data_IF_306936149526
#
_entry.id   IF_306936149526
#
_cell.length_a   1.000
_cell.length_b   1.000
_cell.length_c   1.000
_cell.angle_alpha   90.00
_cell.angle_beta   90.00
_cell.angle_gamma   90.00
#
_symmetry.space_group_name_H-M   'P 1'
#
loop_
_entity.id
_entity.type
_entity.pdbx_description
1 polymer ?
#
# COMPACT_ATOMS: atom_id res chain seq x y z
N UNK A 1 25.36 0.28 -84.00
CA UNK A 1 25.37 1.27 -82.92
C UNK A 1 26.81 2.14 -83.19
N UNK A 2 26.28 3.64 -83.39
CA UNK A 2 27.82 4.58 -83.60
C UNK A 2 28.05 5.17 -82.20
N UNK A 3 29.59 5.98 -82.44
CA UNK A 3 29.98 6.36 -81.50
C UNK A 3 29.21 7.55 -80.57
N UNK A 4 28.58 8.34 -81.51
CA UNK A 4 27.81 9.56 -81.62
C UNK A 4 26.69 9.06 -80.45
N UNK A 5 25.83 8.26 -80.97
CA UNK A 5 24.91 7.57 -79.75
C UNK A 5 25.41 7.16 -78.36
N UNK A 6 26.37 6.26 -78.34
CA UNK A 6 27.54 6.50 -77.28
C UNK A 6 27.54 7.52 -76.34
N UNK A 7 28.13 8.41 -76.91
CA UNK A 7 28.28 9.57 -76.07
C UNK A 7 27.34 10.58 -75.83
N UNK A 8 25.90 10.24 -76.49
CA UNK A 8 24.63 11.03 -76.55
C UNK A 8 24.25 10.28 -74.90
N UNK A 9 24.32 8.87 -75.15
CA UNK A 9 23.56 7.80 -74.05
C UNK A 9 24.36 8.20 -72.59
N UNK A 10 25.77 8.63 -72.43
CA UNK A 10 26.73 8.66 -71.71
C UNK A 10 26.09 10.12 -70.96
N UNK A 11 25.95 11.41 -71.75
CA UNK A 11 25.54 12.66 -71.47
C UNK A 11 24.17 12.87 -70.79
N UNK A 12 23.27 11.97 -71.26
CA UNK A 12 21.50 11.83 -70.95
C UNK A 12 22.12 10.64 -69.71
N UNK A 13 22.99 9.64 -68.91
CA UNK A 13 23.16 9.42 -67.51
C UNK A 13 23.17 10.52 -67.04
N UNK A 14 24.63 10.82 -66.80
CA UNK A 14 24.97 12.28 -66.26
C UNK A 14 24.26 13.04 -65.61
N UNK A 15 23.20 13.78 -66.85
CA UNK A 15 22.13 14.57 -66.95
C UNK A 15 21.03 14.42 -65.54
N UNK A 16 20.57 12.90 -65.50
CA UNK A 16 19.84 12.79 -64.45
C UNK A 16 20.28 12.00 -63.13
N UNK A 17 21.69 12.24 -63.28
CA UNK A 17 22.30 11.99 -61.97
C UNK A 17 22.67 13.11 -61.23
N UNK A 18 22.63 14.15 -61.47
CA UNK A 18 22.69 15.42 -60.91
C UNK A 18 21.29 16.26 -60.28
N UNK A 19 20.77 15.77 -59.65
CA UNK A 19 20.05 16.48 -58.80
C UNK A 19 20.54 17.18 -57.63
N UNK A 20 20.67 18.59 -57.71
CA UNK A 20 21.37 19.20 -56.32
C UNK A 20 20.91 19.15 -55.08
N UNK A 21 21.35 18.48 -53.86
CA UNK A 21 20.18 18.60 -52.76
C UNK A 21 21.00 20.11 -52.59
N UNK A 22 19.51 21.00 -52.37
CA UNK A 22 19.98 22.16 -51.50
C UNK A 22 19.36 21.84 -49.68
N UNK A 23 20.17 22.47 -49.51
CA UNK A 23 20.27 21.92 -47.74
C UNK A 23 19.68 23.26 -47.46
N UNK A 24 18.14 23.41 -47.21
CA UNK A 24 17.43 24.24 -46.47
C UNK A 24 18.18 24.64 -45.41
N UNK A 25 18.66 25.69 -44.89
CA UNK A 25 19.15 26.00 -43.65
C UNK A 25 17.95 26.76 -42.75
N UNK A 26 17.24 25.28 -41.90
CA UNK A 26 16.73 25.74 -41.26
C UNK A 26 17.13 27.14 -39.88
N UNK A 27 16.52 28.73 -40.65
CA UNK A 27 16.61 29.79 -39.50
C UNK A 27 16.28 29.18 -38.12
N UNK A 28 17.33 29.45 -37.58
CA UNK A 28 16.70 29.33 -35.84
C UNK A 28 16.22 30.02 -35.70
N UNK A 29 15.18 30.01 -35.00
CA UNK A 29 14.09 30.66 -34.69
C UNK A 29 14.47 31.83 -33.94
N UNK A 30 14.24 33.44 -33.96
CA UNK A 30 14.93 34.48 -32.98
C UNK A 30 14.38 34.27 -31.73
N UNK A 31 16.05 34.60 -31.14
CA UNK A 31 16.83 34.35 -29.99
C UNK A 31 15.56 34.24 -28.94
N UNK A 32 14.48 35.49 -28.70
CA UNK A 32 13.57 35.90 -27.84
C UNK A 32 12.72 34.43 -28.07
N UNK A 33 12.46 33.85 -28.70
CA UNK A 33 11.69 32.51 -29.04
C UNK A 33 12.13 31.25 -28.38
N UNK A 34 13.35 31.08 -28.76
CA UNK A 34 14.36 30.05 -27.85
C UNK A 34 13.71 30.16 -26.27
N UNK A 35 14.08 31.90 -25.45
CA UNK A 35 14.21 31.36 -24.61
C UNK A 35 12.68 31.73 -24.46
N UNK A 36 12.17 31.97 -24.41
CA UNK A 36 11.04 31.90 -24.17
C UNK A 36 9.94 30.12 -24.27
N UNK A 37 10.71 29.38 -24.91
CA UNK A 37 10.43 28.19 -24.58
C UNK A 37 11.01 27.30 -23.29
N UNK A 38 12.59 27.84 -23.23
CA UNK A 38 13.12 27.46 -21.85
C UNK A 38 12.46 27.90 -21.08
N UNK A 39 11.67 29.25 -20.40
CA UNK A 39 10.94 29.92 -19.52
C UNK A 39 9.43 28.38 -19.43
N UNK A 40 8.94 28.48 -20.54
CA UNK A 40 7.53 27.40 -20.32
C UNK A 40 8.17 26.17 -20.01
N UNK A 41 9.30 25.90 -20.25
CA UNK A 41 9.17 24.34 -20.14
C UNK A 41 9.81 24.31 -18.77
N UNK A 42 10.52 25.34 -18.16
CA UNK A 42 10.94 25.19 -16.58
C UNK A 42 9.58 25.26 -16.01
N UNK A 43 8.47 25.76 -16.58
CA UNK A 43 6.98 26.25 -15.35
C UNK A 43 6.32 24.89 -15.36
N UNK A 44 6.17 24.35 -16.81
CA UNK A 44 5.61 23.24 -16.69
C UNK A 44 6.43 21.94 -16.15
N UNK A 45 7.69 21.85 -16.02
CA UNK A 45 8.65 21.05 -15.14
C UNK A 45 7.88 21.24 -13.45
N UNK A 46 8.17 22.76 -13.15
CA UNK A 46 7.81 22.91 -11.87
C UNK A 46 6.28 22.43 -11.34
N UNK A 47 5.55 22.56 -12.41
CA UNK A 47 3.68 22.17 -12.21
C UNK A 47 3.41 20.81 -12.56
N UNK A 48 4.66 19.86 -12.63
CA UNK A 48 4.67 18.72 -13.01
C UNK A 48 5.09 18.37 -11.79
N UNK A 49 6.13 18.76 -11.25
CA UNK A 49 6.69 18.52 -9.75
C UNK A 49 5.59 18.62 -8.86
N UNK A 50 4.76 19.63 -8.71
CA UNK A 50 4.02 20.39 -7.74
C UNK A 50 2.54 18.88 -7.92
N UNK A 51 2.51 18.61 -9.08
CA UNK A 51 0.98 18.11 -9.44
C UNK A 51 1.17 16.29 -8.67
N UNK A 52 2.69 15.90 -9.55
CA UNK A 52 2.97 14.35 -8.81
C UNK A 52 2.97 14.46 -7.32
N UNK A 53 3.46 15.41 -6.31
CA UNK A 53 3.18 15.58 -4.94
C UNK A 53 2.07 15.44 -4.63
N UNK A 54 1.18 16.45 -4.88
CA UNK A 54 -0.50 16.14 -5.09
C UNK A 54 -0.98 15.10 -5.30
N UNK A 55 -0.60 14.32 -5.88
CA UNK A 55 -0.71 13.09 -6.35
C UNK A 55 -0.69 11.89 -5.30
N UNK A 56 0.67 12.30 -5.16
CA UNK A 56 1.26 11.05 -3.58
C UNK A 56 0.60 11.56 -2.50
N UNK A 57 0.54 12.75 -2.12
CA UNK A 57 -0.63 12.97 -1.20
C UNK A 57 -1.79 12.70 -1.04
N UNK A 58 -2.31 12.04 -2.04
CA UNK A 58 -3.81 11.93 -2.56
C UNK A 58 -3.48 10.06 -2.30
N UNK A 59 -2.74 9.63 -2.76
CA UNK A 59 -2.79 8.36 -3.17
C UNK A 59 -2.10 7.97 -1.15
N UNK A 60 -1.44 8.20 -0.57
CA UNK A 60 -1.54 8.34 0.94
C UNK A 60 -2.75 8.37 1.75
N UNK A 61 -3.23 9.74 1.27
CA UNK A 61 -5.02 9.61 1.97
C UNK A 61 -5.83 8.70 1.83
N UNK A 62 -5.62 7.89 0.47
CA UNK A 62 -6.78 7.22 -0.24
C UNK A 62 -6.05 5.84 0.89
N UNK A 63 -5.14 5.39 0.92
CA UNK A 63 -4.48 4.28 1.60
C UNK A 63 -4.94 4.58 2.86
N UNK A 64 -4.66 5.25 3.38
CA UNK A 64 -5.04 5.20 5.47
C UNK A 64 -6.41 5.58 5.32
N UNK A 65 -7.33 5.93 4.53
CA UNK A 65 -8.86 5.50 4.79
C UNK A 65 -8.92 4.02 4.16
N UNK A 66 -8.00 3.20 3.06
CA UNK A 66 -8.45 2.05 2.72
C UNK A 66 -8.02 1.24 4.24
N UNK A 67 -6.61 1.54 4.47
CA UNK A 67 -6.29 0.68 5.60
C UNK A 67 -7.48 0.92 7.27
N UNK A 68 -7.91 1.85 7.56
CA UNK A 68 -9.01 1.92 8.41
C UNK A 68 -10.06 1.14 8.27
N UNK A 69 -10.44 1.04 6.98
CA UNK A 69 -11.64 0.41 6.85
C UNK A 69 -11.27 -1.09 6.34
N UNK A 70 -10.17 -1.62 6.57
CA UNK A 70 -9.55 -3.24 6.20
C UNK A 70 -9.60 -3.36 7.56
N UNK A 71 -8.59 -2.49 8.60
CA UNK A 71 -9.26 -2.63 9.91
C UNK A 71 -9.96 -3.47 10.78
N UNK A 72 -10.96 -2.15 10.46
CA UNK A 72 -12.52 -2.57 11.25
C UNK A 72 -13.11 -3.68 10.30
N UNK A 73 -13.36 -3.96 9.44
CA UNK A 73 -13.64 -5.62 8.81
C UNK A 73 -13.05 -6.47 9.36
N UNK A 74 -11.62 -6.59 9.71
CA UNK A 74 -10.79 -7.40 9.83
C UNK A 74 -11.19 -7.87 11.71
N UNK A 75 -11.79 -6.80 12.29
CA UNK A 75 -11.75 -6.85 13.65
C UNK A 75 -13.22 -7.23 14.22
N UNK A 76 -14.44 -6.87 13.00
CA UNK A 76 -15.54 -7.57 12.80
C UNK A 76 -15.70 -8.60 13.01
N UNK A 77 -14.93 -9.17 11.52
CA UNK A 77 -14.63 -10.56 11.27
C UNK A 77 -14.26 -11.42 11.93
N UNK A 78 -13.33 -11.08 12.76
CA UNK A 78 -12.61 -11.51 14.11
C UNK A 78 -13.46 -12.13 15.16
N UNK A 79 -14.49 -10.91 15.95
CA UNK A 79 -15.71 -11.42 16.85
C UNK A 79 -16.23 -12.31 15.98
N UNK A 80 -16.84 -12.28 15.07
CA UNK A 80 -17.87 -13.08 14.95
C UNK A 80 -17.09 -14.82 15.02
N UNK A 81 -15.52 -14.75 14.42
CA UNK A 81 -14.63 -16.10 14.22
C UNK A 81 -15.20 -16.47 15.43
N UNK A 82 -14.38 -15.50 16.61
CA UNK A 82 -13.91 -15.66 17.84
C UNK A 82 -15.26 -16.46 18.63
N UNK A 83 -16.45 -15.84 18.57
CA UNK A 83 -17.11 -16.05 19.27
C UNK A 83 -18.12 -17.74 18.74
N UNK A 84 -17.57 -18.17 17.87
CA UNK A 84 -18.10 -19.28 17.12
C UNK A 84 -17.25 -20.47 17.78
N UNK A 85 -15.87 -20.02 17.84
CA UNK A 85 -14.81 -21.08 18.69
C UNK A 85 -15.72 -21.54 19.82
N UNK A 86 -15.24 -23.06 20.06
CA UNK A 86 -15.28 -23.36 21.16
C UNK A 86 -14.36 -23.29 21.88
N UNK A 87 -14.54 -23.29 23.30
CA UNK A 87 -13.59 -23.08 24.35
C UNK A 87 -13.10 -24.13 24.06
N UNK A 88 -11.68 -24.52 24.22
CA UNK A 88 -10.88 -25.72 24.18
C UNK A 88 -10.19 -25.60 26.02
N UNK A 89 -10.82 -25.64 26.84
CA UNK A 89 -10.48 -25.64 27.88
C UNK A 89 -10.81 -27.23 28.35
N UNK A 90 -9.76 -28.08 28.94
CA UNK A 90 -9.78 -29.11 29.21
C UNK A 90 -11.01 -29.56 30.81
N UNK A 91 -11.81 -30.76 30.55
CA UNK A 91 -12.85 -31.07 31.19
C UNK A 91 -12.82 -30.33 32.97
N UNK A 92 -11.40 -29.81 33.24
CA UNK A 92 -11.04 -29.64 34.71
C UNK A 92 -11.34 -27.64 34.90
N UNK A 93 -11.15 -27.13 33.62
CA UNK A 93 -11.26 -25.90 33.44
C UNK A 93 -12.52 -25.12 33.97
N UNK A 94 -13.81 -25.88 33.32
CA UNK A 94 -14.72 -25.06 33.63
C UNK A 94 -15.41 -25.24 35.17
N UNK A 95 -15.00 -25.58 36.36
CA UNK A 95 -15.17 -25.78 37.62
C UNK A 95 -14.89 -24.31 38.27
N UNK A 96 -14.35 -23.53 37.64
CA UNK A 96 -13.37 -22.10 37.66
C UNK A 96 -13.96 -21.18 36.96
N UNK A 97 -15.24 -21.32 36.66
CA UNK A 97 -15.80 -19.72 36.13
C UNK A 97 -16.27 -19.08 37.08
N UNK A 98 -14.81 -17.78 36.81
CA UNK A 98 -14.69 -16.76 37.04
C UNK A 98 -15.94 -16.31 37.13
N UNK A 99 -16.82 -15.44 37.96
CA UNK A 99 -18.30 -15.39 37.70
C UNK A 99 -17.37 -13.67 37.78
N UNK A 100 -17.61 -12.93 36.37
CA UNK A 100 -16.96 -11.65 35.88
C UNK A 100 -18.73 -10.99 35.35
N UNK A 101 -18.77 -10.22 36.14
CA UNK A 101 -20.01 -8.87 36.21
C UNK A 101 -19.48 -7.61 34.97
N UNK A 102 -19.94 -7.70 34.10
CA UNK A 102 -19.57 -6.95 32.95
C UNK A 102 -20.98 -5.48 32.98
N UNK A 103 -20.64 -4.31 33.12
CA UNK A 103 -21.79 -3.51 32.76
C UNK A 103 -21.44 -3.53 31.21
N UNK A 104 -22.59 -2.38 30.33
CA UNK A 104 -22.36 -2.56 28.94
C UNK A 104 -23.55 -1.56 28.49
N UNK A 105 -23.19 -0.84 27.90
CA UNK A 105 -24.25 0.26 27.24
C UNK A 105 -25.36 -0.59 26.64
N UNK A 106 -26.52 0.06 25.89
CA UNK A 106 -27.54 -0.57 25.45
C UNK A 106 -26.96 -0.46 24.11
N UNK A 107 -26.34 -0.16 23.38
CA UNK A 107 -25.33 -0.13 22.52
C UNK A 107 -24.88 -1.43 22.19
N UNK A 108 -24.18 -1.76 23.04
CA UNK A 108 -23.00 -3.04 23.29
C UNK A 108 -24.02 -3.92 23.63
N UNK A 109 -25.45 -3.98 24.23
CA UNK A 109 -26.18 -4.52 24.84
C UNK A 109 -27.03 -5.24 23.56
N UNK A 110 -27.38 -4.60 22.43
CA UNK A 110 -28.03 -4.80 21.04
C UNK A 110 -27.38 -5.52 20.53
N UNK A 111 -26.04 -5.28 20.11
CA UNK A 111 -24.86 -5.91 19.37
C UNK A 111 -24.69 -7.51 19.92
N UNK A 112 -24.56 -7.47 21.31
CA UNK A 112 -24.52 -9.23 22.16
C UNK A 112 -25.64 -9.43 21.80
N UNK A 113 -26.69 -8.88 21.59
CA UNK A 113 -27.71 -10.30 20.84
C UNK A 113 -27.77 -10.39 19.67
N UNK A 114 -27.82 -9.48 18.77
CA UNK A 114 -27.34 -9.72 17.60
C UNK A 114 -25.84 -10.92 17.18
N UNK A 115 -24.91 -10.70 17.77
CA UNK A 115 -24.02 -11.88 17.81
C UNK A 115 -24.23 -13.60 18.56
N UNK A 116 -25.21 -13.30 19.48
CA UNK A 116 -26.16 -14.71 20.46
C UNK A 116 -26.71 -15.09 18.85
N UNK A 117 -27.97 -14.61 17.98
CA UNK A 117 -28.19 -14.94 17.27
C UNK A 117 -27.55 -15.36 16.10
N UNK A 118 -26.63 -14.64 15.61
CA UNK A 118 -25.64 -15.26 14.62
C UNK A 118 -25.09 -16.19 14.76
N UNK A 119 -24.75 -16.21 16.01
CA UNK A 119 -23.31 -17.77 16.83
C UNK A 119 -24.76 -19.16 17.34
N UNK A 120 -25.90 -18.83 17.54
CA UNK A 120 -26.48 -19.58 18.03
C UNK A 120 -26.52 -19.67 19.28
N UNK A 121 -25.72 -19.04 20.07
CA UNK A 121 -25.20 -19.68 21.66
C UNK A 121 -26.33 -18.18 22.69
N UNK A 122 -25.77 -18.23 24.00
CA UNK A 122 -26.69 -17.54 24.61
C UNK A 122 -25.84 -16.27 25.33
N UNK A 123 -26.65 -15.49 25.35
CA UNK A 123 -25.81 -13.97 25.37
C UNK A 123 -24.75 -13.95 26.65
N UNK A 124 -24.69 -14.61 27.59
CA UNK A 124 -23.28 -15.20 28.41
C UNK A 124 -22.81 -15.99 28.00
N UNK A 125 -22.97 -16.81 26.77
CA UNK A 125 -21.32 -17.72 26.11
C UNK A 125 -20.91 -16.63 25.58
N UNK A 126 -21.61 -15.81 24.63
CA UNK A 126 -20.65 -14.67 23.35
C UNK A 126 -20.21 -13.82 24.47
N UNK A 127 -20.39 -13.22 25.82
CA UNK A 127 -19.82 -12.59 27.12
C UNK A 127 -18.30 -13.15 27.79
N UNK A 128 -18.77 -14.94 27.90
CA UNK A 128 -17.36 -15.86 28.29
C UNK A 128 -16.53 -16.33 27.52
N UNK A 129 -16.77 -16.42 25.90
CA UNK A 129 -16.07 -16.18 24.67
C UNK A 129 -14.86 -15.31 24.58
N UNK A 130 -16.19 -13.71 24.23
CA UNK A 130 -15.61 -12.62 24.16
C UNK A 130 -14.09 -12.61 25.16
N UNK A 131 -14.55 -12.70 26.84
CA UNK A 131 -13.82 -12.11 27.61
C UNK A 131 -12.57 -13.40 27.63
N UNK A 132 -12.18 -15.00 27.68
CA UNK A 132 -11.35 -15.39 27.12
C UNK A 132 -10.55 -15.39 26.23
N UNK A 133 -11.04 -14.81 25.14
CA UNK A 133 -9.74 -14.61 23.72
C UNK A 133 -9.59 -13.16 24.26
N UNK A 134 -9.82 -12.51 25.07
CA UNK A 134 -9.68 -10.70 25.35
C UNK A 134 -7.82 -11.28 26.04
N UNK A 135 -8.17 -12.17 27.26
CA UNK A 135 -7.45 -12.65 27.82
C UNK A 135 -6.25 -13.38 27.43
N UNK A 136 -6.34 -14.68 26.61
CA UNK A 136 -5.67 -15.04 25.83
C UNK A 136 -4.43 -14.24 24.66
N UNK A 137 -5.85 -13.00 23.97
CA UNK A 137 -4.61 -12.19 23.39
C UNK A 137 -3.79 -11.09 24.30
N UNK A 138 -4.08 -11.30 25.33
CA UNK A 138 -3.29 -10.07 26.50
C UNK A 138 -2.18 -10.86 27.00
N UNK A 139 -2.61 -11.91 26.99
CA UNK A 139 -1.07 -13.14 27.26
C UNK A 139 -0.52 -13.68 26.56
N UNK A 140 -0.53 -13.74 25.23
CA UNK A 140 0.00 -13.62 24.49
C UNK A 140 0.82 -12.60 23.93
N UNK A 141 0.27 -11.30 24.34
CA UNK A 141 1.24 -10.13 23.90
C UNK A 141 2.11 -9.87 24.91
N UNK A 142 1.85 -10.05 26.33
CA UNK A 142 2.89 -10.61 26.87
C UNK A 142 3.81 -11.01 26.57
N UNK A 143 3.80 -12.51 26.17
CA UNK A 143 5.02 -13.01 25.87
C UNK A 143 5.81 -12.56 25.01
N UNK A 144 4.89 -12.07 23.88
CA UNK A 144 5.88 -11.51 23.07
C UNK A 144 6.94 -10.23 23.34
N UNK A 145 6.67 -9.63 24.38
CA UNK A 145 6.96 -8.61 25.10
C UNK A 145 8.04 -9.02 26.08
N UNK A 146 8.22 -10.18 26.94
CA UNK A 146 9.36 -10.74 26.99
C UNK A 146 10.35 -11.28 26.19
N UNK A 147 10.39 -12.10 24.92
CA UNK A 147 10.80 -12.59 23.88
C UNK A 147 11.43 -11.08 23.64
N UNK A 148 10.30 -10.03 23.72
CA UNK A 148 11.46 -8.49 22.87
C UNK A 148 12.32 -7.87 23.91
N UNK A 149 12.13 -7.95 25.51
CA UNK A 149 13.06 -7.93 26.39
C UNK A 149 14.01 -8.69 26.76
N UNK A 150 13.98 -9.83 26.39
CA UNK A 150 15.05 -11.06 26.07
C UNK A 150 15.86 -10.61 25.38
N UNK A 151 15.29 -10.32 23.70
CA UNK A 151 16.11 -9.94 22.89
C UNK A 151 17.30 -8.47 23.35
N UNK A 152 16.30 -7.86 24.41
CA UNK A 152 17.06 -6.00 24.45
C UNK A 152 18.68 -6.46 25.46
N UNK A 153 17.97 -7.59 26.73
CA UNK A 153 18.74 -8.16 27.92
C UNK A 153 20.14 -8.55 26.88
N UNK A 154 19.77 -9.68 25.81
CA UNK A 154 21.39 -10.24 25.15
C UNK A 154 21.84 -9.17 24.77
N UNK A 155 21.09 -8.47 23.75
CA UNK A 155 22.35 -7.26 22.99
C UNK A 155 22.75 -6.55 24.08
N UNK A 156 22.56 -6.36 25.09
CA UNK A 156 23.32 -5.57 26.10
C UNK A 156 24.11 -6.14 27.09
N UNK A 157 24.42 -7.28 26.80
CA UNK A 157 25.17 -8.38 27.15
C UNK A 157 26.19 -8.87 26.07
N UNK A 158 26.05 -9.36 24.70
CA UNK A 158 26.87 -9.10 23.95
C UNK A 158 27.99 -8.04 23.60
N UNK A 159 27.06 -6.62 23.52
CA UNK A 159 28.25 -5.44 23.36
C UNK A 159 29.01 -5.34 24.56
N UNK A 160 29.25 -6.01 25.50
CA UNK A 160 30.35 -5.83 26.90
C UNK A 160 30.94 -6.63 26.87
N UNK A 161 31.22 -7.57 26.28
CA UNK A 161 31.87 -8.97 26.41
C UNK A 161 33.30 -8.60 25.09
N UNK A 162 33.46 -7.42 24.58
CA UNK A 162 34.36 -7.01 24.00
C UNK A 162 35.14 -5.71 24.18
N UNK A 163 35.28 -6.12 25.81
CA UNK A 163 36.46 -5.30 26.31
C UNK A 163 37.05 -6.10 27.41
#
# INVERSE_FOLDING_TARGET
>A
MTNAQRQAAYRARRKASGNPVTVTKNIPAAADGYDELVMENERLREELTQLRRDLEVSKRKARDGQRSRTSVVHEVDWVRRVVRLPLCGSEVDWVRRRRFSFTFDERAYFALDRLAVDAGISKADVVERLAFWADELMLKSFRDDVAAFNRYLYRGRNEKSDV
#
